data_IF_858591099586
#
_entry.id   IF_858591099586
#
_cell.length_a   1.000
_cell.length_b   1.000
_cell.length_c   1.000
_cell.angle_alpha   90.00
_cell.angle_beta   90.00
_cell.angle_gamma   90.00
#
_symmetry.space_group_name_H-M   'P 1'
#
loop_
_entity.id
_entity.type
_entity.pdbx_description
1 polymer ?
#
# COMPACT_ATOMS: atom_id res chain seq x y z
N UNK A 1 -10.68 7.60 20.03
CA UNK A 1 -11.97 7.47 19.06
C UNK A 1 -11.79 6.29 18.61
N UNK A 2 -11.16 6.26 17.77
CA UNK A 2 -10.36 4.56 16.63
C UNK A 2 -9.92 3.28 17.85
N UNK A 3 -9.81 3.80 18.33
CA UNK A 3 -8.81 2.95 19.35
C UNK A 3 -9.81 1.77 19.92
N UNK A 4 -10.97 2.11 20.02
CA UNK A 4 -11.74 0.57 20.56
C UNK A 4 -12.53 0.26 19.37
N UNK A 5 -12.51 0.80 18.04
CA UNK A 5 -13.02 0.06 16.41
C UNK A 5 -12.45 -0.61 16.47
N UNK A 6 -12.51 -2.31 15.99
CA UNK A 6 -11.69 -3.18 15.64
C UNK A 6 -11.88 -3.15 14.23
N UNK A 7 -10.94 -3.99 13.47
CA UNK A 7 -9.93 -3.47 12.33
C UNK A 7 -11.34 -4.22 11.41
N UNK A 8 -11.79 -4.86 11.75
CA UNK A 8 -12.91 -5.69 11.14
C UNK A 8 -14.34 -5.38 10.95
N UNK A 9 -14.58 -3.74 11.56
CA UNK A 9 -15.65 -3.33 11.96
C UNK A 9 -16.36 -2.30 10.83
N UNK A 10 -17.38 -3.02 10.08
CA UNK A 10 -17.98 -2.68 9.19
C UNK A 10 -18.15 -0.83 8.53
N UNK A 11 -18.30 -0.52 10.11
CA UNK A 11 -18.25 1.16 9.89
C UNK A 11 -17.21 1.49 9.95
N UNK A 12 -15.92 1.22 10.12
CA UNK A 12 -14.92 1.84 9.74
C UNK A 12 -14.83 2.40 8.54
N UNK A 13 -15.36 2.18 7.70
CA UNK A 13 -14.81 3.29 5.97
C UNK A 13 -15.53 4.05 6.51
N UNK A 14 -17.26 4.03 6.61
CA UNK A 14 -18.02 5.36 7.33
C UNK A 14 -17.90 6.32 8.23
N UNK A 15 -17.10 5.84 9.09
CA UNK A 15 -17.04 6.78 10.07
C UNK A 15 -15.35 6.99 9.82
N UNK A 16 -14.27 6.86 8.74
CA UNK A 16 -13.48 7.38 8.73
C UNK A 16 -13.61 8.56 7.23
N UNK A 17 -14.48 8.11 6.49
CA UNK A 17 -14.97 9.36 5.18
C UNK A 17 -15.34 10.43 6.04
N UNK A 18 -16.14 10.67 7.21
CA UNK A 18 -16.55 11.57 8.24
C UNK A 18 -15.41 12.64 8.63
N UNK A 19 -14.49 11.55 9.10
CA UNK A 19 -13.21 12.33 9.56
C UNK A 19 -12.05 12.63 8.60
N UNK A 20 -12.17 12.72 7.42
CA UNK A 20 -11.36 12.73 6.61
C UNK A 20 -9.99 11.87 6.41
N UNK A 21 -10.45 10.74 6.84
CA UNK A 21 -9.25 9.64 7.24
C UNK A 21 -9.20 8.50 5.93
N UNK A 22 -8.28 8.31 5.20
CA UNK A 22 -7.93 7.14 4.81
C UNK A 22 -8.89 6.23 4.50
N UNK A 23 -9.44 5.70 3.29
CA UNK A 23 -10.44 4.49 3.18
C UNK A 23 -9.66 2.91 3.52
N UNK A 24 -10.06 1.98 3.89
CA UNK A 24 -9.52 0.60 4.59
C UNK A 24 -8.37 -0.10 3.58
N UNK A 25 -9.21 0.61 2.20
CA UNK A 25 -8.09 -0.07 0.72
C UNK A 25 -6.69 0.96 0.78
N UNK A 26 -7.10 2.01 1.07
CA UNK A 26 -5.89 2.97 0.92
C UNK A 26 -4.56 2.56 1.97
N UNK A 27 -5.27 2.41 3.31
CA UNK A 27 -4.54 1.80 4.48
C UNK A 27 -4.20 0.65 4.10
N UNK A 28 -4.93 -0.69 3.39
CA UNK A 28 -3.79 -1.58 2.79
C UNK A 28 -3.01 -1.24 1.79
N UNK A 29 -3.02 -0.46 0.71
CA UNK A 29 -1.66 -0.25 -0.07
C UNK A 29 -0.99 0.55 0.26
N UNK A 30 -1.15 1.67 1.34
CA UNK A 30 -0.24 1.78 2.24
C UNK A 30 1.17 0.95 3.00
N UNK A 31 0.20 0.18 3.78
CA UNK A 31 0.37 -1.13 4.36
C UNK A 31 1.73 -1.75 3.48
N UNK A 32 1.05 -2.39 2.25
CA UNK A 32 2.06 -2.89 1.42
C UNK A 32 3.37 -2.19 1.15
N UNK A 33 2.75 -1.19 0.63
CA UNK A 33 4.42 -0.24 -0.08
C UNK A 33 5.09 -0.20 1.25
N UNK A 34 4.69 -0.18 1.95
CA UNK A 34 5.92 0.24 3.61
C UNK A 34 6.55 -1.13 3.35
N UNK A 35 5.67 -2.36 4.02
CA UNK A 35 5.95 -3.50 4.64
C UNK A 35 7.20 -4.40 3.14
N UNK A 36 6.59 -4.23 2.00
CA UNK A 36 7.06 -5.33 0.90
C UNK A 36 8.30 -4.33 0.29
N UNK A 37 8.47 -2.88 -0.39
CA UNK A 37 9.23 -1.92 -1.00
C UNK A 37 8.80 -2.35 -2.32
N UNK A 38 9.54 -1.70 -2.88
CA UNK A 38 8.80 -1.78 -4.80
C UNK A 38 8.99 -3.21 -5.31
N UNK A 39 9.18 -4.10 -4.46
CA UNK A 39 9.33 -5.38 -4.37
C UNK A 39 8.05 -5.81 -5.10
N UNK A 40 6.75 -5.52 -6.12
CA UNK A 40 6.05 -6.59 -6.78
C UNK A 40 4.73 -7.02 -5.62
N UNK A 41 4.00 -6.60 -5.41
CA UNK A 41 3.13 -6.82 -4.34
C UNK A 41 1.85 -6.66 -4.91
N UNK A 42 1.90 -7.48 -5.81
CA UNK A 42 0.43 -8.15 -6.61
C UNK A 42 -1.21 -7.96 -5.51
N UNK A 43 -1.21 -6.95 -5.35
CA UNK A 43 -2.11 -6.93 -4.99
C UNK A 43 -3.87 -7.11 -5.59
N UNK A 44 -4.43 -8.38 -6.25
CA UNK A 44 -4.74 -8.94 -6.74
C UNK A 44 -6.45 -9.04 -6.56
N UNK A 45 -7.35 -8.18 -6.95
CA UNK A 45 -8.54 -7.72 -6.62
C UNK A 45 -9.71 -8.08 -7.27
N UNK A 46 -10.10 -9.65 -7.04
CA UNK A 46 -11.18 -10.66 -7.91
C UNK A 46 -12.76 -10.42 -7.58
N UNK A 47 -13.57 -9.75 -8.33
CA UNK A 47 -15.00 -9.73 -7.94
C UNK A 47 -15.74 -10.91 -8.64
N UNK A 48 -16.51 -11.44 -8.23
CA UNK A 48 -17.70 -12.41 -8.66
C UNK A 48 -19.39 -12.05 -8.11
N UNK A 49 -20.18 -11.88 -9.47
CA UNK A 49 -21.23 -11.86 -9.23
C UNK A 49 -22.03 -12.90 -8.65
N UNK A 50 -22.46 -13.04 -7.35
CA UNK A 50 -23.62 -14.33 -7.04
C UNK A 50 -24.86 -13.39 -7.44
N UNK A 51 -25.14 -15.16 -7.67
CA UNK A 51 -26.86 -14.98 -7.44
C UNK A 51 -27.77 -14.14 -6.37
N UNK A 52 -28.78 -13.45 -6.44
CA UNK A 52 -29.68 -12.18 -5.35
C UNK A 52 -29.11 -11.08 -5.46
N UNK A 53 -28.24 -10.13 -6.12
CA UNK A 53 -27.96 -9.59 -6.47
C UNK A 53 -26.38 -8.81 -5.06
N UNK A 54 -25.62 -10.18 -4.61
CA UNK A 54 -24.64 -10.11 -3.86
C UNK A 54 -23.32 -10.23 -5.04
N UNK A 55 -22.43 -9.81 -4.52
CA UNK A 55 -21.04 -9.50 -5.28
C UNK A 55 -20.06 -10.17 -3.88
N UNK A 56 -19.03 -11.13 -4.55
CA UNK A 56 -18.10 -11.69 -3.92
C UNK A 56 -16.97 -11.39 -4.32
N UNK A 57 -16.22 -10.55 -3.11
CA UNK A 57 -14.88 -9.72 -3.11
C UNK A 57 -13.75 -10.73 -2.89
N UNK A 58 -12.53 -11.22 -3.46
CA UNK A 58 -11.55 -11.30 -3.22
C UNK A 58 -10.37 -10.81 -3.35
N UNK A 59 -9.79 -10.54 -2.15
CA UNK A 59 -8.16 -10.05 -2.55
C UNK A 59 -7.26 -10.93 -2.18
N UNK A 60 -6.47 -10.85 -2.70
CA UNK A 60 -5.43 -11.72 -2.96
C UNK A 60 -3.72 -10.79 -2.67
N UNK A 61 -3.26 -10.98 -1.46
CA UNK A 61 -1.94 -9.98 -1.15
C UNK A 61 -1.10 -11.30 -0.71
N UNK A 62 -0.10 -11.90 -1.40
CA UNK A 62 0.93 -12.55 -1.86
C UNK A 62 0.30 -13.91 -1.18
N UNK A 63 0.64 -14.21 0.38
CA UNK A 63 0.23 -15.27 1.27
C UNK A 63 -0.84 -15.33 1.65
N UNK A 64 -1.56 -13.95 1.91
CA UNK A 64 -2.60 -13.65 2.50
C UNK A 64 -3.97 -13.81 1.45
N UNK A 65 -4.63 -14.16 1.47
CA UNK A 65 -6.87 -14.49 0.76
C UNK A 65 -7.44 -13.77 1.81
N UNK A 66 -8.48 -13.43 1.62
CA UNK A 66 -9.66 -12.91 2.34
C UNK A 66 -10.91 -12.41 0.80
N UNK A 67 -11.75 -13.67 1.30
CA UNK A 67 -13.20 -13.65 0.21
C UNK A 67 -14.07 -12.68 1.36
N UNK A 68 -14.82 -11.82 0.96
CA UNK A 68 -16.31 -11.44 1.38
C UNK A 68 -17.25 -11.10 0.29
N UNK A 69 -18.57 -11.46 1.42
CA UNK A 69 -19.65 -11.08 0.24
C UNK A 69 -20.64 -9.39 0.72
N UNK A 70 -20.67 -9.18 -0.33
CA UNK A 70 -21.23 -7.24 -0.21
C UNK A 70 -22.30 -7.58 -0.94
N UNK A 71 -23.11 -6.23 -0.65
CA UNK A 71 -24.47 -5.82 -1.33
C UNK A 71 -23.59 -4.82 -2.67
N UNK A 72 -22.63 -4.27 -2.35
CA UNK A 72 -22.29 -3.21 -2.98
C UNK A 72 -20.34 -3.21 -3.51
N UNK A 73 -20.28 -3.21 -5.28
CA UNK A 73 -18.51 -3.17 -5.33
C UNK A 73 -18.09 -2.38 -4.61
N UNK A 74 -18.50 -0.88 -4.18
CA UNK A 74 -17.76 -0.18 -3.42
C UNK A 74 -17.17 -0.37 -1.57
N UNK A 75 -18.53 -1.34 -1.01
CA UNK A 75 -18.21 -1.79 0.45
C UNK A 75 -17.65 -3.36 0.67
N UNK A 76 -17.51 -3.87 -0.38
CA UNK A 76 -16.92 -5.21 -0.80
C UNK A 76 -15.38 -5.10 -0.52
N UNK A 77 -15.42 -4.16 -1.97
CA UNK A 77 -13.65 -3.70 -1.62
C UNK A 77 -13.36 -3.70 0.05
N UNK A 78 -13.54 -2.55 0.62
CA UNK A 78 -13.24 -1.92 1.36
C UNK A 78 -13.01 -3.00 2.81
N UNK A 79 -14.03 -3.95 2.76
CA UNK A 79 -14.47 -4.97 3.74
C UNK A 79 -13.20 -5.65 3.60
N UNK A 80 -13.21 -5.88 2.24
CA UNK A 80 -12.05 -7.46 1.82
C UNK A 80 -10.57 -6.74 2.16
N UNK A 81 -10.73 -5.15 2.43
CA UNK A 81 -9.33 -4.48 2.29
C UNK A 81 -9.27 -5.23 3.89
N UNK A 82 -10.02 -4.44 4.67
CA UNK A 82 -10.28 -4.50 5.91
C UNK A 82 -9.45 -6.40 6.50
N UNK A 83 -10.78 -7.26 6.14
CA UNK A 83 -10.05 -8.43 6.29
C UNK A 83 -8.52 -8.88 5.98
N UNK A 84 -7.76 -8.61 5.48
CA UNK A 84 -6.32 -8.43 4.71
C UNK A 84 -5.77 -7.60 6.01
N UNK A 85 -6.16 -6.50 6.14
CA UNK A 85 -5.26 -5.58 7.11
C UNK A 85 -5.34 -6.86 8.41
N UNK A 86 -6.29 -7.40 8.85
CA UNK A 86 -6.59 -8.10 9.95
C UNK A 86 -5.63 -8.84 10.10
N UNK A 87 -5.12 -9.71 8.49
CA UNK A 87 -4.51 -10.75 8.81
C UNK A 87 -3.46 -10.86 8.77
N UNK A 88 -2.91 -9.14 8.19
CA UNK A 88 -1.62 -8.66 8.14
C UNK A 88 -0.97 -8.08 9.32
N UNK A 89 -1.78 -7.89 10.16
CA UNK A 89 -1.74 -7.37 11.72
C UNK A 89 -2.43 -8.19 12.79
N UNK A 90 -2.27 -9.62 12.99
CA UNK A 90 -2.88 -10.11 14.10
C UNK A 90 -2.82 -9.50 15.51
N UNK A 91 -1.93 -9.14 15.87
CA UNK A 91 -1.71 -8.58 17.07
C UNK A 91 -2.41 -6.64 17.33
N UNK A 92 -2.73 -6.40 15.92
CA UNK A 92 -3.06 -4.83 16.09
C UNK A 92 -4.67 -4.96 16.11
N UNK A 93 -5.59 -5.28 16.66
CA UNK A 93 -7.16 -5.22 16.25
C UNK A 93 -7.61 -4.19 16.28
N UNK A 94 -6.73 -2.88 16.74
CA UNK A 94 -7.87 -1.62 16.37
C UNK A 94 -7.20 -0.66 15.64
N UNK A 95 -8.49 -0.38 14.83
CA UNK A 95 -8.31 0.15 14.01
C UNK A 95 -7.37 2.03 13.99
N UNK A 96 -7.34 2.48 15.43
CA UNK A 96 -7.00 3.56 15.72
C UNK A 96 -5.37 3.60 15.36
N UNK A 97 -4.57 2.42 16.17
CA UNK A 97 -3.44 1.79 15.65
C UNK A 97 -2.85 1.79 14.29
N UNK A 98 -3.73 0.94 13.25
CA UNK A 98 -3.29 0.99 11.94
C UNK A 98 -3.26 2.66 11.61
N UNK A 99 -4.25 3.14 11.87
CA UNK A 99 -4.30 4.64 11.33
C UNK A 99 -2.85 5.46 11.78
N UNK A 100 -2.63 5.01 13.31
CA UNK A 100 -1.28 5.52 13.19
C UNK A 100 -0.12 5.16 12.72
N UNK A 101 0.10 4.17 12.46
CA UNK A 101 1.13 3.14 11.74
C UNK A 101 0.75 3.86 10.24
N UNK A 102 -0.31 3.44 9.66
CA UNK A 102 -0.42 4.28 8.12
C UNK A 102 -0.68 5.10 7.29
N UNK A 103 -1.86 6.39 8.43
CA UNK A 103 -2.52 7.21 8.21
C UNK A 103 -1.79 8.34 7.88
N UNK A 104 -0.81 8.77 8.67
CA UNK A 104 0.12 10.40 7.78
C UNK A 104 0.49 10.07 7.34
N UNK A 105 0.82 8.87 6.18
CA UNK A 105 1.53 9.00 5.31
C UNK A 105 0.33 9.40 4.08
N UNK A 106 -0.77 8.88 4.10
CA UNK A 106 -1.98 9.24 3.02
C UNK A 106 -1.86 10.39 3.19
N UNK A 107 -2.07 11.53 4.30
CA UNK A 107 -2.12 12.80 4.51
C UNK A 107 -0.96 13.38 3.33
N UNK A 108 0.04 13.32 3.46
CA UNK A 108 1.27 13.40 2.37
C UNK A 108 1.09 13.03 0.61
N UNK A 109 0.64 11.74 0.80
CA UNK A 109 0.07 11.51 -0.47
C UNK A 109 -1.08 11.66 -1.19
N UNK A 110 -1.80 12.80 -0.80
CA UNK A 110 -3.02 13.40 -1.15
C UNK A 110 -2.85 14.82 -1.22
N UNK A 111 -1.42 15.08 -0.87
CA UNK A 111 -0.87 16.52 -0.78
C UNK A 111 -0.41 16.48 -2.60
N UNK A 112 -1.13 16.88 -3.37
CA UNK A 112 -0.66 17.01 -5.41
C UNK A 112 -0.27 15.53 -5.91
N UNK A 113 -0.93 15.13 -6.39
CA UNK A 113 -0.46 14.61 -7.56
C UNK A 113 -0.45 15.86 -8.75
N UNK A 114 0.33 16.50 -8.26
CA UNK A 114 0.87 17.93 -9.21
C UNK A 114 2.12 16.97 -9.94
N UNK A 115 1.83 16.73 -10.97
CA UNK A 115 3.35 16.78 -11.96
C UNK A 115 3.71 15.36 -12.11
N UNK A 116 2.86 13.87 -12.55
CA UNK A 116 3.27 12.79 -13.28
C UNK A 116 1.98 12.25 -14.47
N UNK A 117 2.01 13.58 -15.38
CA UNK A 117 1.68 13.22 -16.71
C UNK A 117 3.17 12.95 -17.46
N UNK A 118 3.61 12.22 -17.77
CA UNK A 118 4.68 11.78 -19.01
C UNK A 118 5.84 11.93 -18.44
N UNK A 119 6.16 10.23 -17.97
CA UNK A 119 8.16 10.07 -18.04
C UNK A 119 7.72 8.38 -19.14
N UNK A 120 6.94 9.02 -20.73
CA UNK A 120 7.83 7.92 -21.73
C UNK A 120 9.07 8.72 -21.98
N UNK A 121 10.12 8.49 -21.49
CA UNK A 121 11.50 9.23 -21.76
C UNK A 121 12.33 7.87 -21.10
N UNK A 122 12.60 6.92 -21.37
CA UNK A 122 13.71 6.00 -21.22
C UNK A 122 15.47 7.06 -21.09
N UNK A 123 15.56 7.73 -20.53
CA UNK A 123 16.53 8.52 -20.27
C UNK A 123 17.05 8.11 -19.14
N UNK A 124 18.34 7.45 -18.79
CA UNK A 124 18.94 6.98 -18.02
C UNK A 124 18.91 8.36 -16.65
N UNK A 125 18.93 7.91 -15.25
CA UNK A 125 19.38 9.03 -14.18
C UNK A 125 20.81 9.41 -14.49
N UNK A 126 21.00 10.07 -15.16
CA UNK A 126 22.50 11.04 -15.50
C UNK A 126 23.32 11.00 -14.20
N UNK A 127 22.53 12.08 -13.41
CA UNK A 127 23.03 11.79 -11.55
C UNK A 127 23.29 10.62 -10.97
N UNK A 128 22.62 9.67 -11.37
CA UNK A 128 22.87 8.18 -10.79
C UNK A 128 24.00 7.55 -11.44
N UNK A 129 24.27 7.70 -12.38
CA UNK A 129 25.47 7.53 -13.07
C UNK A 129 26.48 8.07 -13.04
N UNK A 130 26.85 9.41 -13.32
CA UNK A 130 27.60 9.89 -12.60
C UNK A 130 27.98 9.93 -11.07
N UNK A 131 27.34 9.66 -10.12
CA UNK A 131 27.53 9.67 -8.88
C UNK A 131 28.37 8.05 -8.72
N UNK A 132 27.85 6.85 -9.47
CA UNK A 132 28.23 5.78 -9.81
C UNK A 132 29.66 5.84 -10.59
N UNK A 133 29.86 6.93 -11.52
CA UNK A 133 31.33 6.51 -12.34
C UNK A 133 32.40 7.28 -10.62
N UNK A 134 31.87 8.14 -10.57
CA UNK A 134 32.82 8.95 -9.59
C UNK A 134 33.39 7.92 -8.35
N UNK A 135 32.50 7.02 -7.95
CA UNK A 135 32.91 5.90 -6.61
C UNK A 135 33.83 4.80 -7.50
N UNK A 136 33.41 4.55 -8.63
CA UNK A 136 34.29 3.33 -9.48
C UNK A 136 35.23 4.06 -9.83
N UNK A 137 35.82 5.16 -10.39
CA UNK A 137 37.20 5.73 -10.51
C UNK A 137 37.90 5.93 -9.02
N UNK A 138 37.35 5.89 -8.38
CA UNK A 138 37.82 6.16 -6.93
C UNK A 138 38.43 4.84 -6.04
N UNK A 139 37.62 4.11 -6.22
CA UNK A 139 37.86 2.67 -6.29
C UNK A 139 38.80 2.07 -6.96
N UNK A 140 38.85 2.25 -8.79
CA UNK A 140 40.02 2.23 -9.19
C UNK A 140 41.30 2.62 -8.52
N UNK A 141 41.00 4.01 -8.45
CA UNK A 141 42.17 5.11 -8.11
C UNK A 141 43.47 3.49 -6.92
N UNK A 142 42.37 3.66 -5.63
CA UNK A 142 42.63 3.05 -5.00
C UNK A 142 43.41 1.46 -4.88
N UNK A 143 42.56 0.61 -6.32
CA UNK A 143 43.40 -0.55 -6.14
C UNK A 143 44.32 -0.68 -7.03
N UNK A 144 44.81 0.71 -7.84
CA UNK A 144 46.09 0.83 -8.36
C UNK A 144 47.02 1.22 -7.33
N UNK A 145 46.85 2.12 -6.59
CA UNK A 145 47.63 2.39 -5.46
C UNK A 145 48.31 1.22 -5.07
N UNK A 146 47.87 0.16 -4.84
CA UNK A 146 48.06 -1.01 -3.84
C UNK A 146 48.69 -2.25 -4.59
N UNK A 147 49.40 -1.76 -6.32
CA UNK A 147 49.63 -2.65 -6.48
C UNK A 147 50.76 -1.39 -7.41
N UNK A 148 51.59 -1.02 -6.59
CA UNK A 148 52.95 -0.36 -6.72
C UNK A 148 54.41 -0.15 -5.37
#
# INVERSE_FOLDING_TARGET
>A
FFDDVKVTDPRVNELGNKVGQPSPFQLLLECLRRNFGMGNTQCEVSTKALKNQKCEFTINVGKHSATVVAKNKREGKQLAAQAILAKLHPHVPSWGSLLRLYGTSVEKAIQKPEEMNDVKSHAPNHSVLESLREEMKKLHRQKVGHDL
#
